data_IF_566132580173
#
_entry.id   IF_566132580173
#
_cell.length_a   1.000
_cell.length_b   1.000
_cell.length_c   1.000
_cell.angle_alpha   90.00
_cell.angle_beta   90.00
_cell.angle_gamma   90.00
#
_symmetry.space_group_name_H-M   'P 1'
#
loop_
_entity.id
_entity.type
_entity.pdbx_description
1 polymer ?
#
# COMPACT_ATOMS: atom_id res chain seq x y z
N UNK A 1 6.11 16.51 7.84
CA UNK A 1 5.71 16.18 6.23
C UNK A 1 4.34 16.80 6.51
N UNK A 2 3.71 17.64 5.37
CA UNK A 2 2.39 17.73 5.57
C UNK A 2 1.73 15.82 4.73
N UNK A 3 0.36 15.35 4.82
CA UNK A 3 -0.06 14.56 4.24
C UNK A 3 -0.22 14.48 2.58
N UNK A 4 -0.47 15.87 1.66
CA UNK A 4 0.16 15.94 0.31
C UNK A 4 1.17 15.35 -0.20
N UNK A 5 2.73 15.95 0.66
CA UNK A 5 3.97 15.53 0.33
C UNK A 5 3.74 13.82 0.46
N UNK A 6 3.01 13.56 1.72
CA UNK A 6 3.36 12.09 2.18
C UNK A 6 2.55 11.39 0.96
N UNK A 7 1.88 11.65 0.50
CA UNK A 7 0.99 11.16 -0.84
C UNK A 7 1.79 11.21 -1.76
N UNK A 8 2.55 12.37 -2.64
CA UNK A 8 3.66 12.17 -3.36
C UNK A 8 4.52 10.98 -3.54
N UNK A 9 5.18 11.14 -1.90
CA UNK A 9 6.11 10.28 -1.45
C UNK A 9 5.49 8.73 -1.69
N UNK A 10 4.54 8.32 -0.98
CA UNK A 10 3.33 7.15 -1.06
C UNK A 10 3.46 6.55 -2.94
N UNK A 11 2.44 7.26 -3.51
CA UNK A 11 2.90 7.03 -4.88
C UNK A 11 3.85 6.45 -5.70
N UNK A 12 5.18 7.06 -5.25
CA UNK A 12 6.48 6.89 -5.87
C UNK A 12 7.02 5.56 -5.50
N UNK A 13 6.52 5.24 -4.22
CA UNK A 13 7.24 4.00 -3.32
C UNK A 13 6.09 2.63 -3.91
N UNK A 14 4.71 2.68 -4.63
CA UNK A 14 4.18 2.04 -4.85
C UNK A 14 3.77 1.89 -6.11
N UNK A 15 4.91 2.51 -7.24
CA UNK A 15 5.09 2.36 -8.51
C UNK A 15 5.00 0.82 -9.27
N UNK A 16 5.36 -0.28 -8.03
CA UNK A 16 5.42 -1.40 -8.76
C UNK A 16 3.91 -2.33 -8.67
N UNK A 17 3.19 -2.45 -9.52
CA UNK A 17 2.02 -3.31 -9.74
C UNK A 17 1.56 -4.16 -8.31
N UNK A 18 2.69 -5.09 -8.44
CA UNK A 18 3.06 -6.38 -7.18
C UNK A 18 3.02 -5.53 -5.92
N UNK A 19 3.51 -4.61 -5.66
CA UNK A 19 3.61 -4.21 -4.09
C UNK A 19 2.31 -3.47 -3.66
N UNK A 20 1.38 -3.01 -4.76
CA UNK A 20 0.53 -2.07 -5.16
C UNK A 20 -0.90 -3.29 -4.39
N UNK A 21 -0.31 -4.60 -5.20
CA UNK A 21 -1.45 -5.86 -5.01
C UNK A 21 -1.84 -6.11 -3.64
N UNK A 22 -0.04 -6.18 -3.11
CA UNK A 22 0.31 -7.04 -1.52
C UNK A 22 -0.37 -5.77 -0.81
N UNK A 23 -0.54 -4.66 -1.15
CA UNK A 23 -0.96 -3.22 0.03
C UNK A 23 -2.62 -3.23 -0.08
N UNK A 24 -3.43 -4.17 -1.51
CA UNK A 24 -4.65 -4.09 -1.43
C UNK A 24 -5.26 -5.64 -0.46
N UNK A 25 -4.64 -6.94 -0.72
CA UNK A 25 -4.64 -7.89 -0.06
C UNK A 25 -4.76 -7.11 1.58
N UNK A 26 -3.70 -6.45 2.05
CA UNK A 26 -3.71 -5.79 3.40
C UNK A 26 -4.87 -4.88 3.46
N UNK A 27 -5.23 -4.57 3.19
CA UNK A 27 -6.08 -3.22 2.96
C UNK A 27 -7.83 -4.01 3.06
N UNK A 28 -7.80 -4.93 2.20
CA UNK A 28 -9.02 -5.71 2.27
C UNK A 28 -8.89 -6.51 3.75
N UNK A 29 -8.13 -7.12 3.63
CA UNK A 29 -8.06 -7.84 5.56
C UNK A 29 -8.11 -6.75 6.67
N UNK A 30 -7.79 -5.63 6.55
CA UNK A 30 -7.93 -4.65 7.62
C UNK A 30 -9.51 -4.27 7.31
N UNK A 31 -9.86 -4.08 6.36
CA UNK A 31 -11.93 -3.68 6.37
C UNK A 31 -12.60 -4.84 6.95
N UNK A 32 -12.10 -6.20 6.29
CA UNK A 32 -13.22 -7.40 7.20
C UNK A 32 -12.57 -7.26 8.49
N UNK A 33 -11.94 -7.45 9.11
CA UNK A 33 -11.03 -7.62 10.30
C UNK A 33 -12.18 -6.42 11.15
N UNK A 34 -12.17 -5.34 10.57
CA UNK A 34 -12.92 -4.19 11.23
C UNK A 34 -14.52 -4.64 11.31
N UNK A 35 -14.75 -4.93 10.15
CA UNK A 35 -16.43 -5.27 10.11
C UNK A 35 -17.03 -6.39 11.41
N UNK A 36 -15.82 -7.41 10.83
CA UNK A 36 -15.76 -8.45 12.34
C UNK A 36 -16.17 -8.30 13.40
N UNK A 37 -14.74 -7.17 13.99
CA UNK A 37 -14.83 -6.46 14.88
C UNK A 37 -15.97 -5.76 15.52
N UNK A 38 -16.32 -5.24 14.67
CA UNK A 38 -17.71 -4.17 15.12
C UNK A 38 -19.07 -5.21 15.15
N UNK A 39 -19.26 -6.18 14.38
CA UNK A 39 -20.07 -7.28 14.50
C UNK A 39 -20.09 -7.95 15.45
N UNK A 40 -18.77 -8.78 16.57
CA UNK A 40 -18.72 -9.21 17.48
C UNK A 40 -18.74 -8.57 18.94
N UNK A 41 -18.88 -7.29 18.79
CA UNK A 41 -17.87 -6.36 19.31
C UNK A 41 -16.85 -6.87 20.15
N UNK A 42 -15.61 -7.44 19.74
CA UNK A 42 -14.38 -7.83 19.73
C UNK A 42 -13.10 -7.42 19.26
N UNK A 43 -12.50 -6.37 19.65
CA UNK A 43 -11.61 -5.70 19.07
C UNK A 43 -10.19 -6.77 18.77
N UNK A 44 -10.21 -7.59 19.34
CA UNK A 44 -9.08 -8.76 19.06
C UNK A 44 -8.93 -9.18 16.97
N UNK A 45 -10.33 -9.00 16.84
CA UNK A 45 -10.22 -9.40 15.19
C UNK A 45 -9.48 -7.83 14.57
N UNK A 46 -9.68 -7.04 14.41
CA UNK A 46 -9.45 -5.70 14.04
C UNK A 46 -7.41 -5.76 14.21
N UNK A 47 -7.06 -6.08 15.77
CA UNK A 47 -6.19 -5.82 16.36
C UNK A 47 -5.34 -7.05 14.84
N UNK A 48 -5.44 -8.46 15.08
CA UNK A 48 -4.74 -9.55 13.78
C UNK A 48 -4.90 -9.10 12.57
N UNK A 49 -5.75 -8.39 12.37
CA UNK A 49 -5.91 -7.39 10.73
C UNK A 49 -5.10 -6.90 11.11
N UNK A 50 -4.79 -5.82 11.45
CA UNK A 50 -3.41 -4.76 11.19
C UNK A 50 -2.49 -5.10 11.82
N UNK A 51 -2.22 -6.65 12.27
CA UNK A 51 -0.65 -7.05 12.13
C UNK A 51 -0.67 -8.15 10.97
N UNK A 52 -1.65 -8.58 10.54
CA UNK A 52 -1.15 -9.57 9.39
C UNK A 52 -1.04 -7.95 8.24
N UNK A 53 -1.78 -7.23 8.35
CA UNK A 53 -1.69 -6.49 6.96
C UNK A 53 -0.04 -5.26 7.26
N UNK A 54 0.37 -5.12 8.06
CA UNK A 54 1.83 -4.55 8.37
C UNK A 54 2.90 -5.88 8.12
N UNK A 55 2.55 -6.85 8.12
CA UNK A 55 3.02 -8.00 8.02
C UNK A 55 3.53 -8.06 6.36
N UNK A 56 2.36 -8.05 5.30
CA UNK A 56 2.07 -7.99 4.27
C UNK A 56 2.80 -6.79 3.41
N UNK A 57 2.39 -5.79 3.55
CA UNK A 57 2.77 -3.95 3.70
C UNK A 57 4.80 -4.32 3.55
N UNK A 58 4.73 -4.83 4.64
CA UNK A 58 6.83 -4.61 4.89
C UNK A 58 7.39 -5.76 3.59
N UNK A 59 6.39 -7.17 3.82
CA UNK A 59 7.05 -8.16 2.99
C UNK A 59 6.86 -7.50 1.60
N UNK A 60 6.25 -7.11 1.10
CA UNK A 60 6.11 -6.28 -0.08
C UNK A 60 6.95 -5.38 -0.81
N UNK A 61 7.61 -4.65 0.40
CA UNK A 61 8.74 -3.41 0.03
C UNK A 61 10.18 -4.18 -0.07
N UNK A 62 10.22 -5.21 1.02
CA UNK A 62 11.63 -5.72 1.56
C UNK A 62 11.22 -6.87 -0.07
N UNK A 63 10.80 -7.82 -0.90
CA UNK A 63 10.73 -8.97 -1.66
C UNK A 63 10.70 -8.32 -2.73
N UNK A 64 9.95 -7.29 -3.07
CA UNK A 64 9.71 -6.78 -4.71
C UNK A 64 10.31 -5.80 -5.19
N UNK A 65 10.70 -4.69 -4.22
CA UNK A 65 11.11 -3.25 -4.34
C UNK A 65 12.21 -3.08 -3.64
N UNK A 66 12.71 -3.80 -2.79
CA UNK A 66 14.13 -3.83 -2.29
C UNK A 66 14.19 -2.24 -1.66
N UNK A 67 13.23 -1.61 -1.06
CA UNK A 67 13.06 -0.09 -0.39
C UNK A 67 12.49 -0.10 0.75
N UNK A 68 13.00 0.61 1.60
CA UNK A 68 12.41 1.04 2.90
C UNK A 68 11.34 1.60 3.30
N UNK A 69 9.86 0.43 3.53
CA UNK A 69 8.85 0.42 4.07
C UNK A 69 8.32 1.79 4.49
N UNK A 70 7.58 2.98 4.02
CA UNK A 70 7.24 4.13 4.29
C UNK A 70 6.37 4.24 5.99
N UNK A 71 6.25 3.19 6.23
CA UNK A 71 5.44 2.43 7.45
C UNK A 71 6.64 3.56 8.55
N UNK A 72 7.98 3.00 8.71
CA UNK A 72 8.77 3.45 9.35
C UNK A 72 8.73 5.51 9.83
N UNK A 73 8.24 6.31 8.64
CA UNK A 73 8.16 7.43 8.53
C UNK A 73 6.82 7.81 9.15
N UNK A 74 5.40 7.32 8.65
CA UNK A 74 4.20 7.55 9.77
C UNK A 74 3.12 6.69 9.01
N UNK A 75 2.79 6.23 10.15
CA UNK A 75 1.85 4.55 10.37
C UNK A 75 0.59 4.99 9.78
N UNK A 76 0.55 6.25 10.63
CA UNK A 76 -1.19 6.94 10.11
C UNK A 76 -1.28 7.33 8.65
N UNK A 77 -0.48 8.07 8.18
CA UNK A 77 -0.28 8.31 6.83
C UNK A 77 -0.27 7.38 6.10
N UNK A 78 0.58 6.31 6.12
CA UNK A 78 0.47 4.71 5.66
C UNK A 78 -0.78 4.11 5.21
N UNK A 79 -1.69 3.95 6.33
CA UNK A 79 -2.84 2.97 6.40
C UNK A 79 -3.94 4.18 5.64
N UNK A 80 -3.83 5.42 5.78
CA UNK A 80 -4.74 6.28 4.93
C UNK A 80 -4.54 6.78 3.56
N UNK A 81 -3.45 6.34 3.19
CA UNK A 81 -2.70 5.85 1.76
C UNK A 81 -3.46 4.96 0.90
N UNK A 82 -3.12 3.77 2.05
CA UNK A 82 -3.62 2.32 1.74
C UNK A 82 -4.71 2.30 1.02
N UNK A 83 -5.62 2.80 1.91
CA UNK A 83 -7.48 3.27 1.88
C UNK A 83 -7.52 4.16 0.24
N UNK A 84 -6.80 5.27 0.54
CA UNK A 84 -6.88 6.07 -0.82
C UNK A 84 -6.48 5.48 -1.92
N UNK A 85 -5.33 5.03 -2.17
CA UNK A 85 -4.85 3.60 -2.77
C UNK A 85 -5.94 2.86 -3.84
N UNK A 86 -6.62 2.52 -3.16
CA UNK A 86 -7.68 0.91 -2.82
C UNK A 86 -8.81 1.54 -3.49
N UNK A 87 -9.18 2.83 -3.25
CA UNK A 87 -10.13 3.47 -3.40
C UNK A 87 -9.97 3.87 -4.89
N UNK A 88 -9.28 4.77 -5.08
CA UNK A 88 -8.75 5.03 -6.23
C UNK A 88 -8.23 4.09 -7.34
N UNK A 89 -8.06 3.01 -7.09
CA UNK A 89 -7.67 1.75 -7.81
C UNK A 89 -9.03 1.32 -8.17
N UNK A 90 -10.25 0.87 -7.53
CA UNK A 90 -11.39 0.13 -7.44
C UNK A 90 -12.31 1.38 -8.15
N UNK A 91 -12.08 2.87 -7.97
CA UNK A 91 -12.45 3.56 -8.95
C UNK A 91 -12.03 4.00 -10.70
N UNK A 92 -10.72 3.01 -10.71
CA UNK A 92 -10.04 3.29 -12.49
C UNK A 92 -9.60 4.72 -12.24
N UNK A 93 -9.26 5.55 -11.11
CA UNK A 93 -8.63 6.86 -10.93
C UNK A 93 -7.45 6.71 -11.06
N UNK A 94 -6.58 5.54 -10.37
CA UNK A 94 -5.19 5.62 -10.06
C UNK A 94 -4.56 6.35 -10.91
N UNK A 95 -4.68 5.73 -12.17
CA UNK A 95 -3.45 5.78 -13.34
C UNK A 95 -3.07 7.47 -13.25
N UNK A 96 -4.70 7.92 -13.48
CA UNK A 96 -4.89 9.30 -13.01
C UNK A 96 -4.11 10.22 -12.51
N UNK A 97 -4.15 9.77 -10.69
CA UNK A 97 -3.62 10.16 -9.42
C UNK A 97 -1.65 9.99 -9.99
N UNK A 98 -1.05 8.96 -10.28
CA UNK A 98 0.03 9.17 -10.62
C UNK A 98 0.16 10.64 -11.80
N UNK A 99 -0.11 10.58 -12.82
CA UNK A 99 0.11 11.07 -14.04
C UNK A 99 0.07 12.77 -13.55
N UNK A 100 -1.13 13.33 -12.58
CA UNK A 100 -1.09 14.36 -12.36
C UNK A 100 -0.15 14.52 -11.57
N UNK A 101 0.33 13.78 -10.87
CA UNK A 101 2.18 13.94 -9.83
C UNK A 101 3.27 14.00 -10.67
N UNK A 102 3.13 13.89 -11.70
CA UNK A 102 4.23 13.55 -12.83
C UNK A 102 4.85 12.19 -12.76
N UNK A 103 4.50 11.02 -12.36
CA UNK A 103 4.68 9.94 -11.50
C UNK A 103 4.35 8.92 -12.69
N UNK A 104 6.06 8.00 -12.99
CA UNK A 104 5.79 7.37 -14.13
C UNK A 104 4.75 6.06 -13.14
N UNK A 105 3.45 5.41 -14.31
CA UNK A 105 2.46 5.14 -13.35
C UNK A 105 2.91 3.47 -14.55
N UNK A 106 3.51 2.52 -13.52
CA UNK A 106 3.81 1.21 -13.91
C UNK A 106 2.59 0.25 -13.95
N UNK A 107 1.97 -0.21 -15.23
CA UNK A 107 0.79 -1.09 -15.49
C UNK A 107 1.06 -2.77 -15.46
N UNK A 108 2.54 -3.02 -15.08
CA UNK A 108 3.11 -4.30 -15.64
C UNK A 108 4.40 -4.55 -14.54
N UNK A 109 4.37 -5.53 -14.04
CA UNK A 109 5.56 -6.01 -13.06
C UNK A 109 6.90 -5.52 -13.67
N UNK A 110 7.37 -4.74 -13.86
CA UNK A 110 9.16 -4.19 -14.31
C UNK A 110 10.06 -4.71 -13.94
N UNK A 111 10.00 -5.84 -13.05
CA UNK A 111 11.28 -6.37 -12.13
C UNK A 111 11.91 -7.44 -13.02
N UNK A 112 11.45 -7.81 -14.31
CA UNK A 112 12.02 -8.41 -15.33
C UNK A 112 13.08 -7.42 -15.81
N UNK A 113 13.24 -6.25 -16.03
CA UNK A 113 14.68 -5.51 -16.53
C UNK A 113 16.05 -5.15 -15.68
N UNK A 114 16.10 -5.30 -14.08
CA UNK A 114 17.47 -5.18 -13.92
C UNK A 114 18.42 -6.20 -14.34
N UNK A 115 19.29 -5.50 -14.64
CA UNK A 115 20.96 -6.51 -14.94
C UNK A 115 20.96 -6.97 -13.58
N UNK A 116 21.23 -8.51 -13.35
CA UNK A 116 22.24 -8.69 -12.05
C UNK A 116 23.29 -8.00 -12.03
N UNK A 117 24.23 -6.98 -11.35
CA UNK A 117 25.04 -6.38 -11.31
C UNK A 117 25.32 -6.93 -10.08
N UNK A 118 26.46 -8.33 -10.43
CA UNK A 118 27.36 -8.78 -9.22
C UNK A 118 28.32 -8.08 -8.30
#
# INVERSE_FOLDING_TARGET
MNFNDFWILYLKAHKNPMTRFMHYIATVIGILGGIVSLWTLSLHWVIFAILIGIVLAILSHLIIENNKPLFLINPFYGALSDLRMFYLFLGRRLKNEYLKHNIEYSPKNSSKNKPIIL
#
